data_IF_921563671708
#
_entry.id   IF_921563671708
#
_cell.length_a   1.000
_cell.length_b   1.000
_cell.length_c   1.000
_cell.angle_alpha   90.00
_cell.angle_beta   90.00
_cell.angle_gamma   90.00
#
_symmetry.space_group_name_H-M   'P 1'
#
loop_
_entity.id
_entity.type
_entity.pdbx_description
1 polymer ?
#
# COMPACT_ATOMS: atom_id res chain seq x y z
N UNK A 1 -1.26 31.99 -6.55
CA UNK A 1 -1.34 30.96 -6.68
C UNK A 1 -2.32 30.64 -7.18
N UNK A 2 -1.99 29.72 -8.44
CA UNK A 2 -3.37 29.27 -9.15
C UNK A 2 -3.96 28.16 -8.80
N UNK A 3 -4.91 28.94 -9.56
CA UNK A 3 -6.19 27.83 -8.93
C UNK A 3 -6.02 26.73 -9.75
N UNK A 4 -5.31 25.68 -9.42
CA UNK A 4 -5.55 24.00 -10.36
C UNK A 4 -7.02 24.28 -10.85
N UNK A 5 -7.88 24.07 -12.62
CA UNK A 5 -8.55 23.61 -12.52
C UNK A 5 -8.79 22.15 -12.54
N UNK A 6 -9.74 21.79 -12.03
CA UNK A 6 -10.02 20.07 -12.30
C UNK A 6 -9.72 19.21 -13.58
N UNK A 7 -9.74 19.17 -13.58
CA UNK A 7 -8.88 18.11 -15.31
C UNK A 7 -8.86 17.28 -15.55
N UNK A 8 -9.51 16.07 -14.67
CA UNK A 8 -9.90 14.61 -14.74
C UNK A 8 -11.57 14.14 -14.67
N UNK A 9 -12.39 13.34 -15.05
CA UNK A 9 -13.56 12.75 -14.39
C UNK A 9 -13.27 11.81 -13.51
N UNK A 10 -13.65 10.95 -12.80
CA UNK A 10 -13.90 10.13 -12.10
C UNK A 10 -13.22 8.85 -12.95
N UNK A 11 -13.72 8.49 -14.38
CA UNK A 11 -13.37 7.52 -15.18
C UNK A 11 -11.75 7.72 -15.28
N UNK A 12 -12.15 8.80 -16.10
CA UNK A 12 -10.78 9.57 -16.66
C UNK A 12 -9.23 9.46 -15.05
N UNK A 13 -9.57 9.61 -14.22
CA UNK A 13 -8.58 9.06 -13.22
C UNK A 13 -8.13 7.79 -13.12
N UNK A 14 -9.19 6.95 -13.01
CA UNK A 14 -9.32 5.80 -12.64
C UNK A 14 -8.38 5.19 -13.50
N UNK A 15 -8.77 5.35 -14.58
CA UNK A 15 -7.70 4.74 -15.98
C UNK A 15 -6.46 5.33 -15.59
N UNK A 16 -6.34 6.32 -15.19
CA UNK A 16 -4.92 7.21 -14.92
C UNK A 16 -3.78 6.33 -14.64
N UNK A 17 -4.65 5.99 -13.27
CA UNK A 17 -4.01 6.02 -12.09
C UNK A 17 -3.60 4.16 -11.70
N UNK A 18 -4.76 3.17 -12.67
CA UNK A 18 -5.17 2.02 -12.47
C UNK A 18 -5.99 1.15 -11.42
N UNK A 19 -6.93 2.32 -10.61
CA UNK A 19 -7.65 2.42 -10.04
C UNK A 19 -8.99 2.43 -10.52
N UNK A 20 -10.15 1.12 -9.43
CA UNK A 20 -11.26 1.37 -9.92
C UNK A 20 -11.92 2.57 -9.67
N UNK A 21 -12.77 3.03 -9.93
CA UNK A 21 -14.12 4.08 -9.49
C UNK A 21 -14.20 4.29 -8.53
N UNK A 22 -14.32 2.97 -7.87
CA UNK A 22 -15.06 2.70 -6.72
C UNK A 22 -14.10 2.33 -5.52
N UNK A 23 -12.58 2.71 -5.92
CA UNK A 23 -11.43 2.72 -5.21
C UNK A 23 -11.25 3.98 -4.99
N UNK A 24 -11.38 4.84 -5.68
CA UNK A 24 -10.89 6.14 -5.68
C UNK A 24 -11.98 6.72 -4.73
N UNK A 25 -13.75 6.54 -4.75
CA UNK A 25 -14.10 7.04 -3.97
C UNK A 25 -14.19 6.53 -2.31
N UNK A 26 -13.79 5.61 -2.48
CA UNK A 26 -13.89 4.94 -0.56
C UNK A 26 -12.55 6.17 -0.26
N UNK A 27 -11.33 6.18 -0.69
CA UNK A 27 -9.67 7.06 -0.64
C UNK A 27 -10.78 8.38 -0.22
N UNK A 28 -11.15 9.13 -1.06
CA UNK A 28 -12.06 9.90 -0.72
C UNK A 28 -13.05 10.32 0.33
N UNK A 29 -13.95 8.89 0.49
CA UNK A 29 -14.48 8.95 2.38
C UNK A 29 -14.00 8.74 3.03
N UNK A 30 -12.82 7.89 3.25
CA UNK A 30 -11.90 7.87 4.16
C UNK A 30 -10.74 9.49 4.30
N UNK A 31 -10.87 10.11 3.33
CA UNK A 31 -10.40 11.00 3.92
C UNK A 31 -8.56 11.45 3.25
N UNK A 32 -8.62 10.33 2.51
CA UNK A 32 -7.12 10.30 1.84
C UNK A 32 -6.88 10.87 0.57
N UNK A 33 -8.18 11.28 0.05
CA UNK A 33 -7.84 12.12 -1.02
C UNK A 33 -8.73 13.83 -0.08
N UNK A 34 -8.15 15.14 -0.86
CA UNK A 34 -9.04 16.35 -0.23
C UNK A 34 -10.31 16.38 -0.93
N UNK A 35 -11.36 16.28 -0.46
CA UNK A 35 -12.70 16.88 -1.15
C UNK A 35 -12.61 17.71 -2.09
N UNK A 36 -12.74 16.83 -3.81
CA UNK A 36 -12.58 17.87 -5.00
C UNK A 36 -13.21 19.07 -4.76
N UNK A 37 -13.08 19.78 -5.95
CA UNK A 37 -14.21 21.04 -6.09
C UNK A 37 -14.99 20.97 -7.24
N UNK A 38 -16.47 20.86 -6.86
CA UNK A 38 -17.60 20.78 -7.57
C UNK A 38 -17.41 22.25 -8.71
N UNK A 39 -17.60 21.54 -10.23
CA UNK A 39 -17.75 22.24 -11.04
C UNK A 39 -19.18 22.89 -10.47
N UNK A 40 -19.34 23.87 -11.75
CA UNK A 40 -20.60 24.25 -11.78
C UNK A 40 -21.61 23.13 -12.43
N UNK A 41 -22.49 22.54 -11.73
CA UNK A 41 -23.57 21.08 -12.31
C UNK A 41 -22.99 20.06 -11.33
N UNK A 42 -22.20 20.74 -10.06
CA UNK A 42 -22.24 19.38 -9.33
C UNK A 42 -21.44 17.84 -9.68
N UNK A 43 -20.64 18.02 -10.69
CA UNK A 43 -19.83 16.82 -10.78
C UNK A 43 -18.58 17.17 -10.58
N UNK A 44 -17.54 16.04 -9.71
CA UNK A 44 -16.35 16.04 -9.10
C UNK A 44 -15.61 16.20 -10.32
N UNK A 45 -14.50 16.96 -9.84
CA UNK A 45 -13.12 16.83 -10.74
C UNK A 45 -11.42 16.77 -10.47
N UNK A 46 -11.20 16.07 -10.64
CA UNK A 46 -9.98 15.78 -10.32
C UNK A 46 -8.38 16.61 -10.61
N UNK A 47 -7.45 16.48 -10.16
CA UNK A 47 -6.13 17.40 -9.94
C UNK A 47 -5.08 16.38 -10.70
N UNK A 48 -3.81 17.08 -11.47
CA UNK A 48 -2.75 16.44 -11.42
C UNK A 48 -2.44 15.94 -10.08
N UNK A 49 -2.17 16.67 -8.83
CA UNK A 49 -2.21 16.56 -7.53
C UNK A 49 -2.74 15.21 -7.15
N UNK A 50 -4.17 15.24 -7.37
CA UNK A 50 -4.59 13.73 -7.17
C UNK A 50 -3.92 12.84 -7.74
N UNK A 51 -3.68 12.62 -9.02
CA UNK A 51 -3.18 11.90 -9.47
C UNK A 51 -1.66 11.29 -8.87
N UNK A 52 -0.67 12.52 -8.40
CA UNK A 52 0.02 11.97 -7.61
C UNK A 52 0.07 11.47 -6.19
N UNK A 53 -1.23 11.55 -5.97
CA UNK A 53 -1.61 11.67 -4.25
C UNK A 53 -1.75 9.71 -4.33
N UNK A 54 -2.80 9.32 -5.74
CA UNK A 54 -3.30 8.18 -5.74
C UNK A 54 -2.08 7.69 -6.12
N UNK A 55 -0.94 7.69 -6.82
CA UNK A 55 0.25 7.02 -7.27
C UNK A 55 1.13 6.97 -5.72
N UNK A 56 1.09 7.75 -5.41
CA UNK A 56 1.66 7.65 -3.62
C UNK A 56 1.00 6.49 -3.27
N UNK A 57 -0.09 6.63 -2.57
CA UNK A 57 -1.39 5.82 -1.85
C UNK A 57 -0.97 4.12 -2.45
N UNK A 58 -0.77 4.32 -3.78
CA UNK A 58 -0.55 2.51 -4.72
C UNK A 58 0.26 2.12 -3.59
N UNK A 59 1.93 3.17 -4.24
CA UNK A 59 3.00 2.71 -3.66
C UNK A 59 3.13 1.96 -2.79
N UNK A 60 3.09 2.94 -1.45
CA UNK A 60 2.79 2.72 0.33
C UNK A 60 1.89 1.35 0.58
N UNK A 61 1.08 0.91 -0.50
CA UNK A 61 0.05 -0.10 0.00
C UNK A 61 1.08 -1.63 -0.47
N UNK A 62 1.67 -1.29 -1.95
CA UNK A 62 2.23 -2.39 -2.45
C UNK A 62 3.97 -2.78 -1.33
N UNK A 63 4.13 -1.17 -0.68
CA UNK A 63 4.94 -1.65 0.52
C UNK A 63 4.76 -2.39 2.05
N UNK A 64 2.79 -2.75 1.96
CA UNK A 64 2.97 -3.62 3.05
C UNK A 64 1.65 -2.54 4.18
N UNK A 65 1.96 -1.21 3.93
CA UNK A 65 0.93 -0.27 4.81
C UNK A 65 -0.32 0.00 4.75
N UNK A 66 -0.87 0.20 5.42
CA UNK A 66 -2.37 0.07 5.47
C UNK A 66 -2.79 0.97 5.05
N UNK A 67 -4.36 1.41 5.07
CA UNK A 67 -4.77 2.58 4.30
C UNK A 67 -5.00 3.44 5.84
N UNK A 68 -5.25 2.90 7.25
CA UNK A 68 -5.26 3.58 8.71
C UNK A 68 -3.78 4.34 8.77
N UNK A 69 -3.08 3.85 8.59
CA UNK A 69 -1.15 4.22 8.63
C UNK A 69 -1.28 5.83 7.59
N UNK A 70 -1.92 5.33 6.41
CA UNK A 70 -1.61 6.23 5.55
C UNK A 70 -2.43 7.35 5.73
N UNK A 71 -4.24 7.20 6.29
CA UNK A 71 -4.32 8.15 7.22
C UNK A 71 -3.91 9.26 7.98
N UNK A 72 -2.90 8.47 9.47
CA UNK A 72 -2.17 8.72 10.00
C UNK A 72 -1.38 9.85 9.48
N UNK A 73 -0.43 9.66 8.58
CA UNK A 73 0.60 10.37 7.69
C UNK A 73 -0.30 11.82 6.76
N UNK A 74 -1.62 11.68 6.47
CA UNK A 74 -2.52 12.67 6.20
C UNK A 74 -2.60 13.41 7.05
N UNK A 75 -3.39 13.19 8.01
CA UNK A 75 -3.66 14.13 9.14
C UNK A 75 -2.47 14.58 9.42
N UNK A 76 -1.73 14.38 9.53
CA UNK A 76 -0.21 14.71 10.27
C UNK A 76 -0.09 15.91 9.21
N UNK A 77 -0.16 15.47 7.49
CA UNK A 77 0.75 16.61 6.89
C UNK A 77 -0.81 17.43 6.59
N UNK A 78 -1.79 17.84 6.82
CA UNK A 78 -2.86 17.95 7.10
C UNK A 78 -1.81 19.63 7.91
N UNK A 79 -2.50 18.80 9.59
CA UNK A 79 -1.70 19.91 10.53
C UNK A 79 -0.50 20.67 10.55
N UNK A 80 0.40 20.07 9.61
CA UNK A 80 1.46 20.89 9.23
C UNK A 80 2.08 21.23 8.12
N UNK A 81 1.08 21.35 7.36
CA UNK A 81 1.20 21.05 5.70
C UNK A 81 3.22 20.84 5.29
N UNK A 82 3.60 20.17 5.97
CA UNK A 82 4.93 20.04 5.87
C UNK A 82 5.79 18.58 6.14
N UNK A 83 6.64 17.91 4.92
CA UNK A 83 6.79 16.85 5.10
C UNK A 83 7.82 16.48 6.03
N UNK A 84 8.50 17.97 6.60
CA UNK A 84 9.50 17.30 7.86
C UNK A 84 9.38 16.92 8.82
N UNK A 85 7.53 16.92 9.15
CA UNK A 85 7.15 16.01 10.10
C UNK A 85 6.23 14.53 10.04
N UNK A 86 6.39 14.35 8.75
CA UNK A 86 5.39 13.30 8.16
C UNK A 86 6.65 12.39 7.87
N UNK A 87 7.79 12.50 7.31
CA UNK A 87 9.04 11.62 7.09
C UNK A 87 9.49 10.55 8.01
N UNK A 88 9.63 11.42 9.26
CA UNK A 88 10.12 10.70 10.24
C UNK A 88 8.91 9.09 10.32
N UNK A 89 7.85 9.98 10.87
CA UNK A 89 6.74 8.82 11.07
C UNK A 89 6.62 7.99 10.15
N UNK A 90 7.17 8.11 8.36
CA UNK A 90 6.82 7.21 7.69
C UNK A 90 7.97 6.27 8.17
N UNK A 91 9.07 6.49 8.13
CA UNK A 91 10.17 6.17 8.37
C UNK A 91 9.87 4.53 9.27
N UNK A 92 9.70 5.15 10.36
CA UNK A 92 9.07 4.39 11.50
C UNK A 92 8.18 3.33 11.12
N UNK A 93 7.10 3.57 10.70
CA UNK A 93 6.30 2.59 10.03
C UNK A 93 6.74 1.58 9.15
N UNK A 94 8.06 2.12 7.90
CA UNK A 94 8.13 1.22 7.23
C UNK A 94 9.35 -0.02 8.00
N UNK A 95 10.16 0.44 9.03
CA UNK A 95 10.69 -0.21 10.18
C UNK A 95 10.59 -1.63 10.39
N UNK A 96 9.31 -0.53 10.66
CA UNK A 96 8.27 -1.67 11.73
C UNK A 96 7.48 -2.97 10.51
N UNK A 97 7.58 -2.76 9.46
CA UNK A 97 6.96 -3.37 8.18
C UNK A 97 8.29 -4.25 8.01
N UNK A 98 9.45 -3.63 7.60
CA UNK A 98 10.52 -4.85 7.50
C UNK A 98 10.96 -5.21 8.25
N UNK A 99 10.65 -4.93 9.99
CA UNK A 99 10.70 -6.15 10.69
C UNK A 99 9.80 -7.70 10.71
N UNK A 100 9.02 -6.76 10.73
CA UNK A 100 7.82 -7.95 10.73
C UNK A 100 8.04 -8.85 9.46
N UNK A 101 8.35 -8.03 8.27
CA UNK A 101 8.28 -9.09 6.96
C UNK A 101 10.11 -10.08 7.49
N UNK A 102 10.85 -9.70 7.85
CA UNK A 102 12.23 -10.10 8.35
C UNK A 102 11.91 -11.25 9.63
N UNK A 103 11.02 -11.03 10.24
CA UNK A 103 10.50 -12.19 11.12
C UNK A 103 9.26 -12.95 10.74
N UNK A 104 8.77 -12.75 9.41
CA UNK A 104 8.17 -14.28 8.56
C UNK A 104 9.03 -14.95 8.16
N UNK A 105 10.02 -14.43 7.15
CA UNK A 105 11.00 -14.89 6.65
C UNK A 105 11.85 -16.12 7.11
N UNK A 106 11.59 -15.60 8.35
CA UNK A 106 12.55 -16.63 9.34
C UNK A 106 12.00 -17.68 9.74
N UNK A 107 10.83 -17.35 10.13
CA UNK A 107 9.72 -18.18 10.44
C UNK A 107 9.32 -19.54 9.34
N UNK A 108 9.11 -19.05 8.23
CA UNK A 108 9.24 -19.73 7.05
C UNK A 108 10.46 -20.21 6.32
N UNK A 109 11.58 -19.77 6.61
CA UNK A 109 13.01 -20.53 6.37
C UNK A 109 12.73 -21.92 6.99
N UNK A 110 12.58 -21.48 8.31
CA UNK A 110 12.88 -22.83 9.39
C UNK A 110 11.90 -23.78 8.70
N UNK A 111 10.71 -23.50 9.07
CA UNK A 111 9.82 -24.89 8.34
C UNK A 111 10.45 -25.49 7.12
N UNK A 112 10.83 -24.95 5.65
CA UNK A 112 10.82 -25.06 4.99
C UNK A 112 12.16 -25.81 4.72
N UNK A 113 13.07 -25.79 5.90
CA UNK A 113 14.78 -26.55 6.32
C UNK A 113 13.88 -28.04 7.15
N UNK A 114 13.05 -27.93 7.87
CA UNK A 114 12.30 -28.73 8.51
C UNK A 114 11.56 -29.60 7.43
N UNK A 115 10.89 -29.57 6.61
CA UNK A 115 10.31 -30.14 6.02
C UNK A 115 11.39 -30.30 4.49
N UNK A 116 12.36 -30.14 4.51
CA UNK A 116 13.20 -30.75 3.79
C UNK A 116 13.88 -32.03 4.35
N UNK A 117 14.31 -31.54 5.70
CA UNK A 117 14.87 -32.80 6.80
C UNK A 117 14.16 -33.91 6.89
N UNK A 118 12.55 -34.12 6.69
CA UNK A 118 11.66 -34.86 6.28
C UNK A 118 11.46 -35.32 5.63
N UNK A 119 11.69 -34.86 4.15
CA UNK A 119 11.82 -36.00 2.82
C UNK A 119 12.71 -36.23 2.98
N UNK A 120 13.87 -35.74 3.11
CA UNK A 120 15.43 -36.61 3.13
C UNK A 120 15.46 -38.13 3.77
N UNK A 121 14.91 -37.67 5.28
CA UNK A 121 14.16 -38.83 5.92
C UNK A 121 13.52 -40.01 5.35
N UNK A 122 12.35 -39.70 4.80
CA UNK A 122 11.11 -40.96 4.16
C UNK A 122 12.06 -40.91 3.22
N UNK A 123 13.00 -40.42 2.29
CA UNK A 123 13.17 -40.76 0.86
C UNK A 123 14.54 -42.04 1.15
N UNK A 124 15.28 -41.94 2.69
CA UNK A 124 16.56 -43.12 3.34
C UNK A 124 15.73 -44.25 3.36
N UNK A 125 14.42 -44.04 4.05
CA UNK A 125 13.87 -45.08 4.75
C UNK A 125 13.08 -46.03 3.73
N UNK A 126 12.66 -45.50 2.42
CA UNK A 126 12.02 -45.75 1.38
C UNK A 126 13.54 -47.01 0.57
N UNK A 127 14.45 -46.30 0.73
CA UNK A 127 16.08 -46.81 -0.14
C UNK A 127 16.60 -48.18 0.57
N UNK A 128 16.22 -47.73 2.03
CA UNK A 128 16.50 -49.43 3.28
C UNK A 128 15.25 -50.25 2.66
N UNK A 129 14.11 -50.17 2.72
CA UNK A 129 13.27 -51.19 2.33
C UNK A 129 12.78 -51.95 1.02
N UNK A 130 13.45 -51.10 0.21
CA UNK A 130 13.57 -51.97 -1.01
C UNK A 130 14.93 -52.90 -1.59
N UNK A 131 15.53 -53.14 -0.55
CA UNK A 131 16.80 -54.22 -0.44
C UNK A 131 16.19 -55.78 0.57
N UNK A 132 15.10 -55.40 0.69
CA UNK A 132 14.77 -57.05 1.35
C UNK A 132 13.49 -57.60 0.80
#
# INVERSE_FOLDING_TARGET
MATTLGRYRIGELAAKVGLTERTIRYYEELGLLESVKRLDGGVRVYTDDDVRRLKYIGKLKMLGLTLQEMLELERMYQRHRSNRNVLPRLIELLDAHLATLSDRMSELGALRDEIRAYREHVTQRLLENDDE
#
